data_IF_690263482161
#
_entry.id   IF_690263482161
#
_cell.length_a   1.000
_cell.length_b   1.000
_cell.length_c   1.000
_cell.angle_alpha   90.00
_cell.angle_beta   90.00
_cell.angle_gamma   90.00
#
_symmetry.space_group_name_H-M   'P 1'
#
loop_
_entity.id
_entity.type
_entity.pdbx_description
1 polymer ?
#
# COMPACT_ATOMS: atom_id res chain seq x y z
N UNK A 1 21.35 22.44 -6.40
CA UNK A 1 21.44 21.25 -6.68
C UNK A 1 20.89 19.87 -6.18
N UNK A 2 21.46 19.74 -4.60
CA UNK A 2 21.41 18.60 -4.09
C UNK A 2 19.65 19.04 -3.58
N UNK A 3 19.26 20.00 -3.49
CA UNK A 3 17.83 20.30 -2.85
C UNK A 3 17.08 19.75 -3.83
N UNK A 4 17.23 19.81 -4.98
CA UNK A 4 16.98 20.21 -6.56
C UNK A 4 16.52 18.59 -7.09
N UNK A 5 17.94 17.97 -6.79
CA UNK A 5 17.78 16.46 -6.82
C UNK A 5 16.43 15.53 -5.95
N UNK A 6 16.70 16.20 -4.84
CA UNK A 6 15.56 16.07 -4.05
C UNK A 6 14.01 16.46 -3.90
N UNK A 7 13.76 16.94 -4.96
CA UNK A 7 12.49 17.46 -4.96
C UNK A 7 12.28 18.40 -4.34
N UNK A 8 13.22 18.84 -3.55
CA UNK A 8 13.19 20.29 -2.55
C UNK A 8 12.57 21.58 -3.24
N UNK A 9 11.95 21.79 -4.12
CA UNK A 9 12.04 22.88 -5.52
C UNK A 9 12.38 24.63 -4.87
N UNK A 10 11.44 24.48 -3.86
CA UNK A 10 10.76 25.75 -3.28
C UNK A 10 12.92 26.55 -3.00
N UNK A 11 13.03 25.36 -1.85
CA UNK A 11 14.66 25.70 -1.35
C UNK A 11 15.95 25.66 -2.11
N UNK A 12 15.62 24.64 -3.18
CA UNK A 12 16.63 24.62 -4.47
C UNK A 12 16.09 25.89 -5.40
N UNK A 13 15.34 26.98 -5.11
CA UNK A 13 14.96 28.54 -5.60
C UNK A 13 15.78 29.21 -5.25
N UNK A 14 15.55 29.37 -3.82
CA UNK A 14 16.72 30.42 -3.01
C UNK A 14 17.89 30.10 -3.76
N UNK A 15 18.59 28.83 -3.56
CA UNK A 15 19.79 28.49 -3.96
C UNK A 15 20.07 28.96 -5.18
N UNK A 16 19.35 28.72 -6.07
CA UNK A 16 19.64 28.87 -7.40
C UNK A 16 19.51 30.05 -7.54
N UNK A 17 18.29 31.18 -7.37
CA UNK A 17 18.52 32.52 -7.32
C UNK A 17 20.16 33.36 -6.51
N UNK A 18 20.44 32.71 -5.20
CA UNK A 18 21.57 33.60 -5.07
C UNK A 18 23.13 33.01 -5.43
N UNK A 19 22.83 31.77 -6.09
CA UNK A 19 24.21 31.47 -7.18
C UNK A 19 24.52 31.68 -8.80
N UNK A 20 23.15 32.60 -9.02
CA UNK A 20 22.69 32.79 -10.38
C UNK A 20 22.99 34.90 -10.33
N UNK A 21 22.92 35.57 -8.61
CA UNK A 21 23.05 36.65 -8.18
C UNK A 21 24.54 36.64 -8.60
N UNK A 22 24.85 35.31 -7.59
CA UNK A 22 26.88 35.49 -8.01
C UNK A 22 27.54 35.77 -8.69
N UNK A 23 27.18 34.58 -9.95
CA UNK A 23 27.84 34.41 -10.89
C UNK A 23 26.20 34.47 -12.42
N UNK A 24 26.17 35.53 -12.45
CA UNK A 24 25.23 36.28 -13.62
C UNK A 24 25.82 35.69 -15.18
N UNK A 25 26.90 35.36 -15.09
CA UNK A 25 27.10 34.78 -16.48
C UNK A 25 27.41 33.52 -17.27
N UNK A 26 26.83 32.82 -15.75
CA UNK A 26 26.87 31.40 -16.04
C UNK A 26 25.10 30.93 -16.18
N UNK A 27 25.30 30.38 -17.31
CA UNK A 27 23.98 29.83 -17.98
C UNK A 27 23.44 28.97 -16.75
N UNK A 28 24.16 28.07 -16.74
CA UNK A 28 23.34 26.70 -15.70
C UNK A 28 22.63 27.07 -14.42
N UNK A 29 22.74 28.50 -14.01
CA UNK A 29 22.21 28.85 -12.60
C UNK A 29 21.06 28.99 -13.14
N UNK A 30 20.88 30.26 -14.03
CA UNK A 30 19.82 30.19 -14.98
C UNK A 30 19.23 28.98 -15.15
N UNK A 31 19.83 28.28 -16.04
CA UNK A 31 19.04 26.73 -16.08
C UNK A 31 18.60 26.09 -14.98
N UNK A 32 19.07 26.13 -14.00
CA UNK A 32 18.58 25.11 -13.12
C UNK A 32 17.42 26.08 -12.41
N UNK A 33 17.57 27.46 -12.06
CA UNK A 33 16.51 28.19 -11.57
C UNK A 33 15.21 28.25 -12.39
N UNK A 34 15.20 28.53 -13.80
CA UNK A 34 13.99 28.17 -14.56
C UNK A 34 13.26 26.92 -14.80
N UNK A 35 14.32 25.68 -14.14
CA UNK A 35 13.39 24.38 -14.03
C UNK A 35 12.92 23.85 -12.98
N UNK A 36 13.37 24.75 -11.80
CA UNK A 36 12.84 24.54 -9.93
C UNK A 36 11.24 25.69 -10.33
N UNK A 37 11.78 26.66 -10.95
CA UNK A 37 10.18 27.64 -11.02
C UNK A 37 9.18 26.92 -12.29
N UNK A 38 9.82 26.41 -13.06
CA UNK A 38 8.95 25.55 -13.69
C UNK A 38 8.23 24.35 -13.19
N UNK A 39 8.77 23.34 -12.26
CA UNK A 39 8.22 22.13 -11.61
C UNK A 39 7.48 22.76 -10.64
N UNK A 40 7.61 24.09 -9.82
CA UNK A 40 6.58 25.11 -8.96
C UNK A 40 5.22 25.69 -9.65
N UNK A 41 5.04 25.64 -10.93
CA UNK A 41 4.35 26.37 -11.93
C UNK A 41 4.24 27.52 -12.28
N UNK A 42 5.28 28.08 -11.76
CA UNK A 42 5.75 29.56 -11.93
C UNK A 42 6.51 29.81 -13.21
N UNK A 43 5.45 30.03 -13.97
CA UNK A 43 6.02 30.42 -15.23
C UNK A 43 6.03 31.27 -16.16
N UNK A 44 5.64 32.26 -15.41
CA UNK A 44 6.31 33.96 -16.24
C UNK A 44 7.62 34.06 -15.18
N UNK A 45 7.79 33.60 -14.16
CA UNK A 45 9.16 33.87 -13.61
C UNK A 45 10.36 32.84 -14.19
N UNK A 46 9.79 31.50 -14.63
CA UNK A 46 10.75 30.65 -15.49
C UNK A 46 10.75 31.51 -16.73
N UNK A 47 9.73 32.11 -17.86
CA UNK A 47 10.10 32.53 -18.79
C UNK A 47 11.72 33.35 -18.53
N UNK A 48 11.06 34.99 -17.54
CA UNK A 48 12.01 35.55 -17.31
C UNK A 48 13.14 35.04 -17.83
N UNK A 49 13.87 33.75 -16.68
CA UNK A 49 14.78 33.28 -16.10
C UNK A 49 15.88 32.49 -17.57
N UNK A 50 15.15 31.99 -18.08
CA UNK A 50 14.95 30.91 -19.41
C UNK A 50 15.54 31.72 -20.86
N UNK A 51 14.75 32.54 -20.94
CA UNK A 51 15.13 33.96 -22.43
C UNK A 51 16.46 34.19 -22.17
N UNK A 52 17.29 34.78 -21.47
CA UNK A 52 18.57 35.00 -20.77
C UNK A 52 19.50 34.18 -21.74
N UNK A 53 19.15 33.22 -21.95
CA UNK A 53 20.64 32.03 -22.82
C UNK A 53 19.51 31.21 -23.75
N UNK A 54 19.67 31.81 -25.25
CA UNK A 54 18.92 31.29 -26.03
C UNK A 54 19.14 30.27 -27.43
N UNK A 55 20.44 29.46 -26.44
CA UNK A 55 20.84 28.44 -27.93
C UNK A 55 21.14 26.67 -26.75
N UNK A 56 20.77 26.56 -25.74
CA UNK A 56 20.52 25.50 -25.04
C UNK A 56 18.93 24.67 -25.49
N UNK A 57 19.06 23.70 -26.05
CA UNK A 57 17.69 23.36 -26.55
C UNK A 57 17.04 22.27 -25.53
N UNK A 58 17.05 21.79 -24.52
CA UNK A 58 16.28 21.27 -23.14
C UNK A 58 15.79 22.93 -22.65
N UNK A 59 16.50 23.95 -22.82
CA UNK A 59 16.08 25.26 -21.99
C UNK A 59 14.86 26.40 -23.44
N UNK A 60 15.35 26.07 -24.28
CA UNK A 60 14.46 26.76 -25.08
C UNK A 60 13.20 25.64 -25.41
N UNK A 61 12.88 24.17 -25.06
CA UNK A 61 11.65 23.26 -24.67
C UNK A 61 11.13 23.80 -23.44
N UNK A 62 11.85 24.42 -22.97
CA UNK A 62 11.48 24.58 -21.31
C UNK A 62 10.53 25.49 -21.49
N UNK A 63 11.30 27.11 -22.11
CA UNK A 63 10.86 28.33 -22.41
C UNK A 63 9.38 28.09 -22.68
N UNK A 64 9.45 27.11 -24.25
CA UNK A 64 8.28 27.34 -24.88
C UNK A 64 6.97 26.63 -24.19
N UNK A 65 7.49 25.23 -23.41
CA UNK A 65 6.03 25.36 -22.18
C UNK A 65 5.78 26.17 -21.44
N UNK A 66 6.47 26.92 -20.48
CA UNK A 66 5.92 27.83 -19.75
C UNK A 66 5.49 28.89 -20.80
N UNK A 67 5.86 29.43 -22.01
CA UNK A 67 5.08 30.15 -22.91
C UNK A 67 3.51 29.94 -23.27
N UNK A 68 3.62 28.12 -23.42
CA UNK A 68 2.33 28.06 -23.28
C UNK A 68 1.53 27.92 -22.27
N UNK A 69 2.31 27.89 -21.04
CA UNK A 69 1.69 27.62 -19.52
C UNK A 69 0.83 29.34 -19.16
N UNK A 70 1.76 29.98 -20.04
CA UNK A 70 1.58 31.30 -19.51
C UNK A 70 0.03 32.18 -20.70
N UNK A 71 -0.04 31.12 -21.98
CA UNK A 71 -1.07 31.88 -23.05
C UNK A 71 -0.51 32.92 -23.72
N UNK A 72 1.07 32.57 -23.67
CA UNK A 72 1.88 33.65 -24.63
C UNK A 72 2.00 32.50 -26.05
N UNK A 73 0.79 32.61 -26.44
CA UNK A 73 0.86 31.82 -27.90
C UNK A 73 1.86 32.27 -29.29
N UNK A 74 1.95 33.16 -29.63
CA UNK A 74 2.41 33.94 -30.73
C UNK A 74 3.79 33.54 -30.13
N UNK A 75 4.67 34.38 -28.75
CA UNK A 75 6.11 33.83 -28.45
C UNK A 75 6.05 32.42 -28.00
N UNK A 76 5.48 31.55 -28.32
CA UNK A 76 5.88 29.85 -28.05
C UNK A 76 5.86 29.84 -29.35
N UNK A 77 4.83 30.10 -30.45
CA UNK A 77 4.94 29.41 -31.55
C UNK A 77 6.12 30.21 -32.57
N UNK A 78 7.05 30.94 -32.55
CA UNK A 78 7.52 31.46 -32.86
C UNK A 78 8.99 30.85 -32.27
N UNK A 79 9.26 30.64 -31.20
CA UNK A 79 10.33 29.65 -30.44
C UNK A 79 10.54 28.35 -31.15
N UNK A 80 9.13 27.48 -30.85
CA UNK A 80 9.08 25.88 -31.44
C UNK A 80 9.55 26.37 -32.89
N UNK A 81 8.60 27.01 -34.04
CA UNK A 81 9.42 27.37 -35.34
C UNK A 81 10.78 27.53 -35.31
N UNK A 82 11.75 27.98 -34.04
CA UNK A 82 12.82 28.41 -34.82
C UNK A 82 13.50 27.45 -34.00
N UNK A 83 13.06 26.43 -33.09
CA UNK A 83 13.58 25.38 -32.72
C UNK A 83 13.63 24.28 -33.90
N UNK A 84 12.35 24.01 -34.44
CA UNK A 84 12.64 22.88 -35.77
C UNK A 84 13.42 23.00 -37.13
N UNK A 85 13.76 25.09 -36.91
CA UNK A 85 14.84 25.44 -37.98
C UNK A 85 16.06 24.35 -37.73
N UNK A 86 16.57 24.61 -36.42
CA UNK A 86 17.57 24.10 -36.30
C UNK A 86 17.63 22.76 -35.92
N UNK A 87 16.69 22.01 -35.36
CA UNK A 87 16.02 20.48 -34.65
C UNK A 87 15.09 20.02 -35.32
N UNK A 88 14.83 20.15 -36.77
CA UNK A 88 13.59 19.51 -37.25
C UNK A 88 13.06 17.92 -36.71
N UNK A 89 14.29 17.37 -35.92
CA UNK A 89 13.52 16.14 -35.23
C UNK A 89 13.37 15.83 -34.01
N UNK A 90 13.40 17.18 -33.15
CA UNK A 90 12.84 17.11 -32.17
C UNK A 90 11.34 17.35 -32.09
N UNK A 91 10.86 15.62 -31.22
CA UNK A 91 9.49 15.06 -31.34
C UNK A 91 9.03 16.21 -30.12
N UNK A 92 9.45 17.12 -28.73
CA UNK A 92 9.22 17.72 -28.05
C UNK A 92 8.54 19.35 -28.68
N UNK A 93 9.51 19.48 -29.92
CA UNK A 93 9.51 20.55 -30.58
C UNK A 93 8.12 20.77 -31.48
N UNK A 94 7.85 19.89 -32.06
CA UNK A 94 6.78 18.75 -33.04
C UNK A 94 5.60 19.01 -31.90
N UNK A 95 5.18 18.45 -30.54
CA UNK A 95 4.79 18.47 -29.63
C UNK A 95 4.27 19.72 -29.16
N UNK A 96 4.99 20.64 -28.99
CA UNK A 96 5.11 21.91 -28.45
C UNK A 96 4.27 22.74 -29.36
N UNK A 97 4.68 22.85 -30.39
CA UNK A 97 4.14 23.44 -31.77
C UNK A 97 2.11 22.94 -31.85
N UNK A 98 2.41 21.72 -31.74
CA UNK A 98 1.25 21.31 -32.24
C UNK A 98 0.22 21.71 -31.10
N UNK A 99 0.24 21.92 -29.78
CA UNK A 99 -0.37 22.58 -28.38
C UNK A 99 -1.06 23.41 -29.00
N UNK A 100 0.12 24.59 -29.35
CA UNK A 100 0.03 26.20 -29.89
C UNK A 100 -1.10 26.41 -30.93
N UNK A 101 -0.60 25.71 -31.94
CA UNK A 101 -1.89 25.60 -33.16
C UNK A 101 -3.25 25.31 -32.62
N UNK A 102 -3.21 24.00 -32.01
CA UNK A 102 -4.25 24.02 -30.94
C UNK A 102 -5.40 24.66 -29.98
N UNK A 103 -4.67 25.34 -29.45
CA UNK A 103 -5.05 26.37 -28.86
C UNK A 103 -5.57 27.63 -29.83
N UNK A 104 -4.61 27.85 -30.81
CA UNK A 104 -5.15 28.80 -32.09
C UNK A 104 -6.26 28.17 -32.87
N UNK A 105 -6.67 27.17 -32.64
CA UNK A 105 -8.19 26.56 -33.29
C UNK A 105 -7.55 26.54 -34.85
N UNK A 106 -6.39 26.22 -35.19
CA UNK A 106 -5.67 25.55 -36.42
C UNK A 106 -5.30 23.83 -36.20
N UNK A 107 -6.85 23.66 -36.73
CA UNK A 107 -6.74 22.10 -36.07
C UNK A 107 -5.96 21.34 -36.82
N UNK A 108 -6.20 21.69 -37.89
CA UNK A 108 -4.87 20.92 -38.86
C UNK A 108 -3.71 20.43 -38.89
N UNK A 109 -3.04 22.34 -38.85
CA UNK A 109 -1.98 22.12 -38.51
C UNK A 109 -1.44 21.89 -37.35
N UNK A 110 -2.47 21.71 -36.35
CA UNK A 110 -2.18 20.55 -34.93
C UNK A 110 -2.24 19.21 -34.95
N UNK A 111 -2.75 18.64 -36.24
CA UNK A 111 -2.49 16.96 -36.50
C UNK A 111 -1.11 17.08 -36.82
N UNK A 112 -0.99 17.98 -38.00
CA UNK A 112 0.23 17.45 -38.58
C UNK A 112 1.46 17.48 -38.08
N UNK A 113 1.50 18.27 -36.80
CA UNK A 113 2.82 18.41 -35.92
C UNK A 113 2.77 17.18 -35.00
N UNK A 114 1.65 17.09 -34.02
CA UNK A 114 1.40 15.78 -33.60
C UNK A 114 1.57 14.53 -34.15
N UNK A 115 0.97 14.48 -34.64
CA UNK A 115 1.64 13.17 -36.13
C UNK A 115 3.19 13.34 -36.74
N UNK A 116 3.61 14.23 -36.36
CA UNK A 116 5.18 14.34 -36.65
C UNK A 116 5.73 13.70 -35.43
N UNK A 117 5.50 14.47 -34.50
CA UNK A 117 5.83 14.17 -33.02
C UNK A 117 5.79 12.69 -32.81
N UNK A 118 4.69 12.08 -33.03
CA UNK A 118 4.48 10.41 -32.99
C UNK A 118 5.49 9.59 -34.13
N UNK A 119 5.61 10.14 -34.87
CA UNK A 119 6.63 9.36 -35.84
C UNK A 119 7.95 9.64 -35.55
N UNK A 120 7.88 10.66 -34.51
CA UNK A 120 9.66 10.62 -34.02
C UNK A 120 9.68 9.98 -33.03
N UNK A 121 9.01 9.85 -32.01
CA UNK A 121 9.21 9.02 -31.05
C UNK A 121 7.82 8.25 -30.64
N UNK A 122 7.31 7.09 -31.42
CA UNK A 122 6.11 6.16 -31.31
C UNK A 122 5.63 6.29 -29.84
N UNK A 123 6.40 6.13 -28.66
CA UNK A 123 5.50 5.59 -27.32
C UNK A 123 5.59 7.27 -26.68
N UNK A 124 5.43 8.17 -27.89
CA UNK A 124 4.80 9.53 -26.86
C UNK A 124 3.65 9.62 -26.23
N UNK A 125 3.18 8.97 -25.18
CA UNK A 125 2.06 9.09 -25.28
C UNK A 125 0.89 10.39 -24.72
N UNK A 126 1.82 11.38 -24.22
CA UNK A 126 1.28 12.56 -24.54
C UNK A 126 1.02 12.94 -25.84
N UNK A 127 1.55 13.42 -26.42
CA UNK A 127 1.46 13.34 -28.17
C UNK A 127 0.11 12.40 -28.75
N UNK A 128 -0.06 11.19 -28.56
CA UNK A 128 -1.18 10.31 -29.20
C UNK A 128 -2.43 10.99 -28.42
N UNK A 129 -2.22 11.21 -27.18
CA UNK A 129 -3.45 11.44 -26.20
C UNK A 129 -4.03 13.24 -26.97
N UNK A 130 -2.85 14.02 -27.19
CA UNK A 130 -3.43 15.64 -27.53
C UNK A 130 -3.85 15.44 -28.79
N UNK A 131 -3.24 14.29 -29.96
CA UNK A 131 -3.68 14.22 -31.16
C UNK A 131 -5.14 13.57 -31.47
N UNK A 132 -5.47 12.73 -30.30
CA UNK A 132 -6.79 12.22 -30.39
C UNK A 132 -8.07 12.79 -30.02
N UNK A 133 -7.38 14.04 -29.09
CA UNK A 133 -7.92 15.24 -28.46
C UNK A 133 -8.47 16.15 -29.73
N UNK A 134 -7.92 16.54 -30.70
CA UNK A 134 -7.61 17.11 -31.93
C UNK A 134 -8.60 16.37 -33.02
N UNK A 135 -8.53 14.97 -32.72
CA UNK A 135 -9.68 14.26 -34.53
C UNK A 135 -10.76 14.50 -33.36
N UNK A 136 -11.21 14.34 -31.95
CA UNK A 136 -12.51 14.34 -31.59
C UNK A 136 -12.94 15.53 -31.62
N UNK A 137 -12.11 16.40 -32.29
CA UNK A 137 -12.57 18.08 -32.01
C UNK A 137 -13.46 18.18 -33.98
N UNK A 138 -12.07 17.58 -34.75
CA UNK A 138 -12.65 17.17 -35.85
C UNK A 138 -13.55 16.24 -36.69
N UNK A 139 -14.44 15.64 -35.39
CA UNK A 139 -14.99 14.59 -36.02
C UNK A 139 -14.27 12.76 -36.08
N UNK A 140 -13.06 12.74 -36.08
CA UNK A 140 -12.91 11.48 -36.90
C UNK A 140 -12.47 11.32 -35.65
N UNK A 141 -13.87 10.00 -35.29
CA UNK A 141 -13.98 9.28 -34.11
C UNK A 141 -13.24 7.97 -34.06
N UNK A 142 -12.72 7.18 -35.34
CA UNK A 142 -12.13 5.69 -35.20
C UNK A 142 -10.53 6.64 -34.81
N UNK A 143 -10.03 7.82 -35.85
CA UNK A 143 -8.79 7.83 -35.38
C UNK A 143 -8.30 8.39 -34.10
N UNK A 144 -9.39 9.10 -33.59
CA UNK A 144 -9.30 9.32 -32.32
C UNK A 144 -9.38 8.04 -31.39
N UNK A 145 -9.80 7.33 -31.11
CA UNK A 145 -10.16 5.95 -30.43
C UNK A 145 -9.01 5.19 -30.66
N UNK A 146 -8.17 5.01 -31.59
CA UNK A 146 -6.39 4.39 -32.43
C UNK A 146 -5.42 5.23 -30.77
N UNK A 147 -5.42 6.36 -31.21
CA UNK A 147 -4.86 7.03 -30.81
C UNK A 147 -4.59 7.19 -28.91
N UNK A 148 -6.19 7.30 -28.63
CA UNK A 148 -6.25 6.90 -27.00
C UNK A 148 -5.72 5.04 -26.47
N UNK A 149 -5.54 4.44 -27.65
CA UNK A 149 -5.33 3.26 -27.74
C UNK A 149 -3.96 3.46 -27.31
N UNK A 150 -3.16 3.86 -28.42
CA UNK A 150 -1.56 3.95 -28.44
C UNK A 150 -1.20 4.71 -27.08
N UNK A 151 -1.84 5.84 -26.73
CA UNK A 151 -1.67 6.70 -25.20
C UNK A 151 -1.86 5.90 -23.87
N UNK A 152 -2.52 5.00 -24.25
CA UNK A 152 -2.43 4.27 -22.76
C UNK A 152 -1.65 3.28 -22.89
N UNK A 153 -1.45 2.91 -23.79
CA UNK A 153 -0.55 1.56 -23.89
C UNK A 153 0.72 2.33 -23.47
N UNK A 154 1.13 3.11 -23.81
CA UNK A 154 2.55 3.75 -23.48
C UNK A 154 2.29 4.67 -22.61
N UNK A 155 1.85 5.14 -21.22
CA UNK A 155 1.46 5.78 -20.48
C UNK A 155 2.70 6.10 -19.43
N UNK A 156 3.14 7.69 -19.78
CA UNK A 156 4.65 7.74 -18.66
C UNK A 156 5.77 7.75 -19.51
N UNK A 157 5.48 7.18 -20.73
CA UNK A 157 6.45 7.31 -21.96
C UNK A 157 6.48 8.61 -22.74
N UNK A 158 7.94 9.53 -22.58
CA UNK A 158 8.40 10.74 -23.04
C UNK A 158 9.85 10.95 -23.97
N UNK A 159 9.58 11.84 -24.47
CA UNK A 159 11.32 11.79 -24.95
C UNK A 159 11.63 12.66 -24.35
N UNK A 160 12.79 11.89 -23.78
CA UNK A 160 14.13 12.85 -23.44
C UNK A 160 15.50 13.29 -24.30
N UNK A 161 15.25 15.05 -24.31
CA UNK A 161 16.34 15.24 -24.52
C UNK A 161 17.24 15.20 -24.06
N UNK A 162 18.60 14.94 -24.75
CA UNK A 162 19.58 14.91 -23.99
C UNK A 162 20.28 16.09 -22.89
N UNK A 163 20.03 15.97 -21.48
CA UNK A 163 20.09 17.13 -21.10
C UNK A 163 21.30 17.04 -19.73
N UNK A 164 22.53 17.66 -20.83
CA UNK A 164 23.64 17.01 -19.84
C UNK A 164 23.87 18.02 -18.58
N UNK A 165 23.18 19.09 -18.22
CA UNK A 165 23.57 19.62 -16.94
C UNK A 165 22.27 19.09 -16.22
N UNK A 166 20.68 18.49 -16.33
CA UNK A 166 20.16 17.65 -15.42
C UNK A 166 20.33 16.61 -15.19
N UNK A 167 21.17 15.78 -15.92
CA UNK A 167 21.86 14.36 -15.71
C UNK A 167 23.01 15.03 -14.32
N UNK A 168 23.71 15.80 -14.78
CA UNK A 168 24.58 16.13 -13.47
C UNK A 168 23.92 16.41 -12.15
N UNK A 169 22.24 16.74 -11.65
CA UNK A 169 21.56 16.90 -10.82
C UNK A 169 21.05 15.50 -10.72
N UNK A 170 20.65 14.54 -11.97
CA UNK A 170 20.41 13.13 -11.70
C UNK A 170 21.70 12.31 -10.81
N UNK A 171 22.79 12.87 -11.79
CA UNK A 171 23.39 11.79 -11.18
C UNK A 171 24.22 11.94 -9.55
N UNK A 172 23.80 13.36 -9.25
CA UNK A 172 23.87 13.69 -7.93
C UNK A 172 22.93 12.26 -6.87
N UNK A 173 22.04 11.72 -7.82
CA UNK A 173 20.76 10.92 -6.88
C UNK A 173 20.54 9.78 -7.85
N UNK A 174 21.16 8.96 -7.23
CA UNK A 174 20.34 7.34 -7.92
C UNK A 174 20.45 6.26 -6.57
N UNK A 175 20.18 7.00 -5.30
CA UNK A 175 20.85 6.17 -4.10
C UNK A 175 19.53 5.68 -2.76
N UNK A 176 18.48 6.55 -3.16
CA UNK A 176 17.39 6.66 -2.46
C UNK A 176 16.74 5.17 -2.56
N UNK A 177 16.01 5.17 -3.94
CA UNK A 177 15.56 4.26 -4.06
C UNK A 177 16.14 2.47 -4.21
N UNK A 178 17.63 2.58 -4.18
CA UNK A 178 18.23 1.63 -4.18
C UNK A 178 18.25 0.91 -2.71
N UNK A 179 18.35 1.72 -1.64
CA UNK A 179 17.96 1.84 -0.22
C UNK A 179 16.49 1.22 -0.15
N UNK A 180 15.34 1.96 -1.13
CA UNK A 180 14.10 1.22 -0.70
C UNK A 180 13.76 0.13 -1.08
N UNK A 181 14.58 -0.68 -2.32
CA UNK A 181 14.25 -1.72 -2.43
C UNK A 181 15.22 -2.69 -1.65
N UNK A 182 16.17 -2.17 -1.45
CA UNK A 182 17.50 -3.28 -0.38
C UNK A 182 16.34 -3.28 1.21
N UNK A 183 15.91 -2.28 1.55
CA UNK A 183 14.85 -2.89 2.55
C UNK A 183 14.05 -3.19 2.24
N UNK A 184 13.13 -3.87 1.34
CA UNK A 184 12.14 -4.35 1.26
C UNK A 184 12.31 -6.07 0.98
N UNK A 185 13.66 -6.04 0.35
CA UNK A 185 14.44 -7.24 0.11
C UNK A 185 14.94 -8.18 1.73
N UNK A 186 15.44 -6.96 1.89
CA UNK A 186 15.71 -7.57 3.50
C UNK A 186 14.82 -8.07 4.49
N UNK A 187 13.76 -7.24 4.65
CA UNK A 187 12.28 -7.50 5.47
C UNK A 187 11.85 -8.86 4.85
N UNK A 188 12.10 -9.18 3.12
CA UNK A 188 11.56 -10.14 3.08
C UNK A 188 11.85 -12.09 3.37
N UNK A 189 13.47 -11.51 3.48
CA UNK A 189 14.36 -12.26 4.05
C UNK A 189 14.12 -12.37 5.69
N UNK A 190 13.10 -11.74 6.16
CA UNK A 190 13.43 -11.67 7.66
C UNK A 190 14.00 -10.86 8.35
N UNK A 191 15.16 -10.12 7.87
CA UNK A 191 16.18 -9.24 8.49
C UNK A 191 15.86 -7.62 9.07
N UNK A 192 15.02 -7.96 9.94
CA UNK A 192 14.01 -6.40 9.94
C UNK A 192 15.22 -5.45 10.59
N UNK A 193 16.47 -5.71 11.33
CA UNK A 193 17.23 -4.57 11.77
C UNK A 193 17.71 -4.29 10.19
N UNK A 194 18.71 -4.50 9.56
CA UNK A 194 19.13 -4.02 8.39
C UNK A 194 18.33 -3.38 7.37
N UNK A 195 16.98 -4.43 7.38
CA UNK A 195 15.93 -3.35 6.33
C UNK A 195 15.47 -2.24 7.41
N UNK A 196 15.56 -1.66 8.87
CA UNK A 196 15.07 -0.76 8.81
C UNK A 196 16.04 0.29 8.70
N UNK A 197 17.16 -0.14 8.86
CA UNK A 197 18.50 0.92 8.29
C UNK A 197 18.46 0.99 7.16
N UNK A 198 18.33 -0.02 6.26
CA UNK A 198 17.95 0.38 4.93
C UNK A 198 16.47 1.53 4.69
N UNK A 199 15.95 1.53 5.23
CA UNK A 199 14.37 2.59 5.43
C UNK A 199 15.42 3.77 5.91
N UNK A 200 15.66 3.75 6.84
CA UNK A 200 16.27 4.99 7.64
C UNK A 200 17.16 5.60 6.53
N UNK A 201 18.23 5.09 5.81
CA UNK A 201 18.69 5.51 4.77
C UNK A 201 18.43 6.05 3.77
N UNK A 202 17.08 5.41 3.60
CA UNK A 202 16.19 6.32 1.67
C UNK A 202 15.80 7.51 2.45
N UNK A 203 15.30 7.16 3.99
CA UNK A 203 14.62 8.93 5.12
C UNK A 203 16.07 9.73 4.63
N UNK A 204 16.89 9.37 5.07
CA UNK A 204 18.43 10.15 5.43
C UNK A 204 18.00 11.14 4.14
N UNK A 205 18.16 10.51 3.16
CA UNK A 205 18.21 10.95 1.26
C UNK A 205 17.20 11.67 1.33
N UNK A 206 16.04 11.16 1.40
CA UNK A 206 14.68 11.74 1.00
C UNK A 206 13.67 11.58 2.05
N UNK A 207 13.44 12.51 3.09
CA UNK A 207 12.55 12.42 4.35
C UNK A 207 10.77 12.43 3.43
N UNK A 208 11.17 12.80 2.23
CA UNK A 208 9.40 13.07 2.00
C UNK A 208 8.38 11.68 1.48
N UNK A 209 8.80 10.40 2.47
CA UNK A 209 8.80 9.21 1.56
C UNK A 209 7.99 8.49 2.51
N UNK A 210 6.79 8.52 2.36
CA UNK A 210 5.45 7.88 3.40
C UNK A 210 5.68 6.34 3.14
N UNK A 211 6.06 5.85 1.96
CA UNK A 211 5.98 3.94 2.31
C UNK A 211 7.22 3.67 3.06
N UNK A 212 8.16 4.59 3.04
CA UNK A 212 9.33 4.59 3.71
C UNK A 212 8.93 4.77 5.50
N UNK A 213 8.46 5.51 6.10
CA UNK A 213 8.11 5.60 7.53
C UNK A 213 6.79 4.33 7.50
N UNK A 214 6.10 4.23 6.52
CA UNK A 214 5.01 2.87 6.97
C UNK A 214 6.09 1.55 7.64
N UNK A 215 6.80 1.62 6.56
CA UNK A 215 7.46 0.28 6.73
C UNK A 215 8.34 0.48 7.82
N UNK A 216 9.01 1.47 8.76
CA UNK A 216 9.56 1.33 9.48
C UNK A 216 8.45 1.35 10.74
N UNK A 217 7.41 2.23 11.40
CA UNK A 217 6.35 1.46 11.81
C UNK A 217 5.95 0.21 12.40
N UNK A 218 5.97 -0.53 10.83
CA UNK A 218 6.08 -2.17 11.16
C UNK A 218 7.55 -2.67 11.64
N UNK A 219 8.44 -2.63 11.11
CA UNK A 219 9.68 -3.07 11.42
C UNK A 219 10.27 -2.70 12.98
N UNK A 220 10.22 -1.39 13.08
CA UNK A 220 10.45 -0.83 14.62
C UNK A 220 9.36 -1.34 15.66
N UNK A 221 8.46 -2.10 14.90
CA UNK A 221 7.26 -2.73 15.81
C UNK A 221 8.05 -4.09 16.08
N UNK A 222 8.50 -4.61 15.50
CA UNK A 222 9.01 -6.30 15.33
C UNK A 222 10.22 -6.14 15.96
N UNK A 223 10.67 -5.04 16.15
CA UNK A 223 11.93 -5.10 16.65
C UNK A 223 12.07 -4.59 18.35
N UNK A 224 10.63 -3.86 18.79
CA UNK A 224 10.85 -3.74 20.29
C UNK A 224 11.29 -2.10 19.99
N UNK A 225 11.01 -1.13 19.22
CA UNK A 225 11.56 0.10 19.37
C UNK A 225 10.06 0.66 19.21
N UNK A 226 9.33 0.94 20.23
CA UNK A 226 7.89 1.68 20.10
C UNK A 226 7.96 2.83 20.02
N UNK A 227 8.59 3.86 20.17
CA UNK A 227 9.10 5.26 20.20
C UNK A 227 10.01 5.57 18.86
N UNK A 228 10.30 5.10 18.22
CA UNK A 228 10.65 4.99 17.37
C UNK A 228 9.91 4.78 15.85
N UNK A 229 8.48 3.96 16.32
CA UNK A 229 7.80 3.32 15.10
C UNK A 229 6.74 4.65 15.27
N UNK A 230 5.89 5.06 16.59
CA UNK A 230 5.50 6.23 17.03
C UNK A 230 5.99 7.54 16.35
N UNK A 231 7.18 8.22 16.04
CA UNK A 231 7.87 8.92 15.88
C UNK A 231 7.53 8.97 14.06
N UNK A 232 7.94 7.85 13.49
CA UNK A 232 7.37 7.42 12.00
C UNK A 232 6.26 7.62 11.82
N UNK A 233 5.17 6.93 12.87
CA UNK A 233 3.57 7.38 12.57
C UNK A 233 3.52 8.91 12.50
N UNK A 234 3.61 9.79 13.17
CA UNK A 234 3.63 11.03 13.17
C UNK A 234 4.33 11.55 11.99
N UNK A 235 4.97 11.01 11.30
CA UNK A 235 6.03 11.80 10.15
C UNK A 235 5.30 11.27 9.00
N UNK A 236 4.47 10.05 8.66
CA UNK A 236 3.94 9.25 7.79
C UNK A 236 2.29 9.98 7.63
N UNK A 237 1.84 10.55 8.72
CA UNK A 237 0.67 11.17 8.91
C UNK A 237 0.89 12.81 8.65
N UNK A 238 1.74 13.07 8.65
CA UNK A 238 1.99 14.78 8.30
C UNK A 238 2.25 14.47 6.77
N UNK A 239 2.84 13.60 6.33
CA UNK A 239 3.38 13.86 4.82
C UNK A 239 1.72 12.80 4.12
N UNK A 240 0.78 11.91 4.43
CA UNK A 240 -0.11 11.82 3.97
C UNK A 240 -1.15 10.92 5.07
N UNK A 241 -2.11 12.28 5.67
CA UNK A 241 -2.80 11.62 6.35
C UNK A 241 -4.13 10.80 6.04
N UNK A 242 -4.16 10.28 4.63
CA UNK A 242 -4.76 9.08 4.54
C UNK A 242 -4.58 7.65 3.95
N UNK A 243 -2.96 7.78 4.44
CA UNK A 243 -2.51 6.03 4.64
C UNK A 243 -3.28 5.18 5.22
N UNK A 244 -3.99 4.29 4.67
CA UNK A 244 -4.65 3.30 6.02
C UNK A 244 -3.60 2.25 6.59
N UNK A 245 -2.41 2.21 5.95
CA UNK A 245 -1.22 0.90 6.36
C UNK A 245 -0.70 1.93 7.65
N UNK A 246 -0.62 3.35 7.84
CA UNK A 246 0.21 3.95 8.57
C UNK A 246 -1.10 3.72 10.00
N UNK A 247 -1.99 3.86 9.87
CA UNK A 247 -2.89 3.43 11.38
C UNK A 247 -2.64 2.16 11.30
N UNK A 248 -3.13 1.12 10.47
CA UNK A 248 -3.27 -0.36 10.96
C UNK A 248 -2.04 -0.87 11.45
N UNK A 249 -0.62 -0.30 11.07
CA UNK A 249 0.57 -0.76 11.93
C UNK A 249 0.87 -0.07 13.17
N UNK A 250 0.30 1.05 13.22
CA UNK A 250 0.32 2.21 14.15
C UNK A 250 -0.43 1.15 15.28
N UNK A 251 -1.95 0.77 14.90
CA UNK A 251 -3.03 0.13 15.70
C UNK A 251 -2.39 -1.15 16.25
N UNK A 252 -2.06 -1.73 15.34
CA UNK A 252 -1.50 -3.28 15.97
C UNK A 252 -0.21 -2.87 17.10
N UNK A 253 1.27 -2.32 17.00
CA UNK A 253 2.31 -2.00 17.41
C UNK A 253 1.09 -1.30 19.06
N UNK A 254 0.24 -0.07 19.11
CA UNK A 254 -0.11 -0.32 20.32
C UNK A 254 -1.38 -0.88 20.77
N UNK A 255 -1.94 -1.66 20.07
CA UNK A 255 -2.91 -2.67 20.66
C UNK A 255 -1.66 -3.95 21.69
N UNK A 256 -0.59 -4.22 20.82
CA UNK A 256 0.62 -5.09 21.31
C UNK A 256 1.24 -4.46 22.94
N UNK A 257 0.85 -3.39 23.08
CA UNK A 257 0.95 -2.49 24.31
C UNK A 257 0.22 -2.54 25.26
N UNK A 258 -1.36 -2.94 24.87
CA UNK A 258 -2.00 -2.60 25.76
C UNK A 258 -2.46 -1.53 25.88
N UNK A 259 -2.65 -0.85 25.24
CA UNK A 259 -3.10 0.24 24.57
C UNK A 259 -4.87 0.22 23.84
N UNK A 260 -5.36 -0.67 24.47
CA UNK A 260 -6.56 -0.82 23.49
C UNK A 260 -7.37 -0.26 22.92
N UNK A 261 -7.62 1.49 23.43
CA UNK A 261 -8.53 2.48 22.92
C UNK A 261 -7.67 2.85 21.89
N UNK A 262 -6.40 3.68 21.65
CA UNK A 262 -5.92 3.73 21.09
C UNK A 262 -5.41 2.61 19.90
N UNK A 263 -5.31 1.48 19.83
CA UNK A 263 -6.05 0.78 18.36
C UNK A 263 -7.03 0.38 17.81
N UNK A 264 -8.22 0.89 18.75
CA UNK A 264 -9.58 0.58 18.48
C UNK A 264 -9.58 2.15 17.27
N UNK A 265 -9.15 3.19 17.80
CA UNK A 265 -9.43 4.73 16.90
C UNK A 265 -8.67 4.24 15.85
N UNK A 266 -7.36 3.82 16.15
CA UNK A 266 -6.19 3.71 14.80
C UNK A 266 -6.78 2.97 13.36
N UNK A 267 -7.97 1.29 14.01
CA UNK A 267 -8.18 0.58 13.29
C UNK A 267 -9.99 1.24 12.90
N UNK A 268 -10.42 1.75 13.52
CA UNK A 268 -11.52 2.81 12.99
C UNK A 268 -11.18 3.93 11.68
N UNK A 269 -9.94 4.08 11.92
CA UNK A 269 -9.62 5.21 11.16
C UNK A 269 -9.24 4.27 10.01
N UNK A 270 -8.77 3.43 9.81
CA UNK A 270 -8.40 2.32 8.53
C UNK A 270 -9.89 1.95 7.37
N UNK A 271 -10.64 1.20 8.65
CA UNK A 271 -12.11 1.02 8.20
C UNK A 271 -12.90 2.19 7.76
N UNK A 272 -12.06 3.55 8.04
CA UNK A 272 -12.83 5.01 7.10
C UNK A 272 -12.08 5.21 6.40
N UNK A 273 -11.08 5.10 5.81
CA UNK A 273 -10.29 5.32 4.59
C UNK A 273 -10.78 4.16 3.34
N UNK A 274 -10.50 2.57 4.12
CA UNK A 274 -10.47 1.73 3.42
C UNK A 274 -11.44 0.65 4.17
N UNK A 275 -12.95 0.70 3.99
CA UNK A 275 -13.68 -0.05 4.46
C UNK A 275 -13.97 -1.70 4.17
N UNK A 276 -12.93 -2.04 3.11
CA UNK A 276 -12.77 -3.05 3.07
C UNK A 276 -11.68 -4.15 3.45
N UNK A 277 -10.71 -3.61 4.32
CA UNK A 277 -9.92 -3.57 5.44
C UNK A 277 -10.26 -4.97 5.96
N UNK A 278 -9.94 -6.55 5.96
CA UNK A 278 -10.11 -7.59 6.58
C UNK A 278 -9.78 -7.54 7.56
N UNK A 279 -8.48 -7.38 7.98
CA UNK A 279 -7.78 -7.59 9.12
C UNK A 279 -7.90 -6.59 10.00
N UNK A 280 -8.36 -5.31 9.59
CA UNK A 280 -9.15 -3.87 10.58
C UNK A 280 -10.27 -4.69 10.93
N UNK A 281 -10.59 -5.32 10.66
CA UNK A 281 -12.57 -5.65 10.60
C UNK A 281 -11.99 -6.60 12.08
N UNK A 282 -11.02 -7.46 11.75
CA UNK A 282 -10.62 -8.38 12.67
C UNK A 282 -9.94 -8.23 14.06
N UNK A 283 -8.71 -7.41 13.83
CA UNK A 283 -8.20 -6.57 14.78
C UNK A 283 -9.15 -5.71 15.86
N UNK A 284 -10.10 -5.23 15.04
CA UNK A 284 -11.06 -4.50 16.11
C UNK A 284 -12.55 -5.20 16.53
N UNK A 285 -12.36 -6.66 15.94
CA UNK A 285 -13.72 -7.73 16.43
C UNK A 285 -12.66 -8.28 17.72
N UNK A 286 -11.31 -8.56 18.25
CA UNK A 286 -10.46 -8.87 19.14
C UNK A 286 -10.44 -8.09 19.87
N UNK A 287 -10.23 -6.75 19.65
CA UNK A 287 -10.75 -5.46 20.83
C UNK A 287 -11.64 -5.49 21.50
N UNK A 288 -12.98 -5.69 20.94
CA UNK A 288 -14.10 -5.52 21.00
C UNK A 288 -14.71 -6.40 22.16
N UNK A 289 -14.04 -8.10 21.66
CA UNK A 289 -14.04 -9.34 22.15
C UNK A 289 -13.83 -9.02 24.04
N UNK A 290 -12.45 -8.13 24.20
CA UNK A 290 -11.60 -8.29 24.83
C UNK A 290 -12.31 -6.85 25.91
N UNK A 291 -13.17 -7.07 25.17
CA UNK A 291 -14.15 -5.98 26.10
C UNK A 291 -15.41 -6.40 26.93
N UNK A 292 -15.75 -7.21 26.37
CA UNK A 292 -16.82 -8.19 26.23
C UNK A 292 -18.01 -7.76 25.32
N UNK A 293 -17.60 -7.15 24.62
CA UNK A 293 -18.98 -6.38 23.54
C UNK A 293 -18.95 -7.50 22.13
N UNK A 294 -19.26 -8.99 22.39
CA UNK A 294 -19.64 -10.33 21.92
C UNK A 294 -20.14 -10.20 20.62
N UNK A 295 -21.32 -9.14 20.82
CA UNK A 295 -22.83 -9.30 19.47
C UNK A 295 -21.17 -8.16 18.29
N UNK A 296 -20.92 -7.37 18.73
CA UNK A 296 -20.06 -6.68 18.19
C UNK A 296 -19.04 -7.18 17.96
N UNK A 297 -18.30 -7.45 18.20
CA UNK A 297 -17.29 -8.95 17.89
C UNK A 297 -16.98 -9.48 16.62
N UNK A 298 -18.56 -10.09 16.88
CA UNK A 298 -18.91 -11.22 16.08
C UNK A 298 -19.78 -10.28 14.29
N UNK A 299 -19.85 -9.04 14.73
CA UNK A 299 -20.44 -8.49 13.30
C UNK A 299 -18.68 -8.02 13.07
N UNK A 300 -18.04 -7.82 13.31
CA UNK A 300 -16.61 -7.25 12.81
C UNK A 300 -16.08 -8.54 12.30
N UNK A 301 -15.99 -10.12 13.09
CA UNK A 301 -15.47 -11.00 11.97
C UNK A 301 -16.17 -11.65 10.93
N UNK A 302 -17.48 -11.17 11.09
CA UNK A 302 -18.08 -10.93 9.53
C UNK A 302 -18.19 -10.56 8.74
N UNK A 303 -17.38 -9.02 9.19
CA UNK A 303 -17.19 -8.35 8.36
C UNK A 303 -16.03 -8.48 7.39
N UNK A 304 -14.98 -8.90 8.46
CA UNK A 304 -13.66 -9.63 7.78
C UNK A 304 -13.88 -10.95 6.80
N UNK A 305 -14.97 -11.47 6.95
CA UNK A 305 -14.88 -12.52 6.35
C UNK A 305 -15.65 -12.24 5.19
N UNK A 306 -16.77 -11.40 5.06
CA UNK A 306 -17.17 -10.85 3.94
C UNK A 306 -16.26 -10.26 2.88
N UNK A 307 -15.42 -9.53 3.36
CA UNK A 307 -13.84 -8.70 2.88
C UNK A 307 -12.98 -9.94 2.30
N UNK A 308 -12.58 -10.96 3.05
CA UNK A 308 -12.09 -12.07 2.98
C UNK A 308 -12.30 -13.61 3.39
N UNK A 309 -13.18 -14.03 2.37
CA UNK A 309 -13.95 -15.48 2.86
C UNK A 309 -12.96 -16.49 2.93
N UNK A 310 -11.31 -16.47 3.15
CA UNK A 310 -10.70 -17.16 3.18
C UNK A 310 -9.69 -16.93 4.40
N UNK A 311 -10.04 -16.11 4.95
CA UNK A 311 -9.32 -15.45 6.21
C UNK A 311 -9.48 -15.98 7.22
N UNK A 312 -8.28 -17.02 7.47
CA UNK A 312 -8.52 -18.35 8.87
C UNK A 312 -8.19 -17.53 10.13
N UNK A 313 -7.72 -16.38 10.60
CA UNK A 313 -8.39 -15.59 12.00
C UNK A 313 -9.16 -15.55 12.16
N UNK A 314 -9.95 -14.59 11.70
CA UNK A 314 -11.67 -14.52 11.48
C UNK A 314 -12.18 -15.52 11.70
N UNK A 315 -12.17 -16.48 10.65
CA UNK A 315 -12.84 -17.60 10.78
C UNK A 315 -12.67 -18.50 12.47
N UNK A 316 -11.44 -18.63 12.92
CA UNK A 316 -11.20 -18.87 14.14
C UNK A 316 -11.65 -17.86 15.31
N UNK A 317 -11.63 -16.76 15.33
CA UNK A 317 -12.02 -15.93 16.36
C UNK A 317 -13.84 -16.18 16.31
N UNK A 318 -14.52 -16.19 14.73
CA UNK A 318 -15.92 -16.31 14.99
C UNK A 318 -16.16 -17.58 15.67
N UNK A 319 -15.78 -18.97 15.49
CA UNK A 319 -15.97 -19.92 15.43
C UNK A 319 -15.39 -20.32 16.67
N UNK A 320 -14.42 -19.57 17.54
CA UNK A 320 -14.64 -19.67 19.23
C UNK A 320 -15.32 -19.17 20.12
N UNK A 321 -15.81 -18.21 19.57
CA UNK A 321 -17.21 -16.97 19.77
C UNK A 321 -18.63 -17.60 19.56
N UNK A 322 -18.59 -18.62 18.75
CA UNK A 322 -20.18 -19.29 18.86
C UNK A 322 -19.63 -20.61 19.53
N UNK A 323 -18.84 -21.30 19.33
CA UNK A 323 -18.77 -21.99 20.23
C UNK A 323 -19.08 -22.05 22.09
N UNK A 324 -18.15 -21.20 22.37
CA UNK A 324 -18.38 -20.20 23.33
C UNK A 324 -19.99 -20.03 24.12
N UNK A 325 -21.27 -19.76 22.74
CA UNK A 325 -22.23 -19.62 22.90
C UNK A 325 -23.45 -20.75 22.89
N UNK A 326 -22.76 -21.82 22.27
CA UNK A 326 -23.32 -23.39 22.60
C UNK A 326 -23.57 -23.70 21.17
N UNK A 327 -23.32 -22.43 19.68
CA UNK A 327 -23.60 -22.89 18.66
C UNK A 327 -22.88 -23.50 17.63
N UNK A 328 -22.98 -24.94 17.88
CA UNK A 328 -21.89 -25.47 17.44
C UNK A 328 -22.31 -25.63 15.63
N UNK A 329 -23.42 -25.64 15.84
CA UNK A 329 -23.63 -25.99 14.36
C UNK A 329 -22.91 -24.97 12.95
N UNK A 330 -22.78 -23.80 13.66
CA UNK A 330 -22.18 -22.79 13.12
C UNK A 330 -20.79 -22.75 13.08
N UNK A 331 -20.31 -22.64 14.56
CA UNK A 331 -18.93 -22.66 15.09
C UNK A 331 -17.68 -23.74 14.71
N UNK A 332 -18.67 -25.00 14.61
CA UNK A 332 -17.52 -25.95 13.84
C UNK A 332 -17.13 -25.75 12.38
N UNK A 333 -18.12 -25.38 11.88
CA UNK A 333 -17.43 -25.05 10.26
C UNK A 333 -16.65 -24.10 10.17
N UNK A 334 -16.46 -23.33 10.84
CA UNK A 334 -15.82 -22.30 11.07
C UNK A 334 -13.97 -22.38 11.23
N UNK A 335 -14.14 -23.17 12.52
CA UNK A 335 -12.76 -23.73 12.71
C UNK A 335 -12.24 -24.51 11.84
N UNK A 336 -12.81 -25.34 11.43
CA UNK A 336 -12.99 -26.40 10.39
C UNK A 336 -11.96 -25.78 9.22
N UNK A 337 -12.53 -24.24 8.89
CA UNK A 337 -12.37 -23.68 7.63
C UNK A 337 -10.90 -23.03 7.89
N UNK A 338 -10.77 -22.70 9.44
CA UNK A 338 -9.32 -21.98 10.21
C UNK A 338 -8.24 -22.96 9.96
N UNK A 339 -8.48 -24.24 9.70
CA UNK A 339 -7.31 -25.47 10.08
C UNK A 339 -6.36 -25.52 8.57
N UNK A 340 -7.65 -25.06 7.16
CA UNK A 340 -6.52 -25.06 6.06
C UNK A 340 -5.60 -24.32 6.10
N UNK A 341 -4.53 -23.65 7.11
CA UNK A 341 -3.66 -22.91 6.59
C UNK A 341 -2.45 -23.87 6.85
N UNK A 342 -1.56 -23.41 6.35
CA UNK A 342 0.40 -23.26 5.80
C UNK A 342 1.08 -23.39 7.85
N UNK A 343 0.27 -22.56 8.43
CA UNK A 343 0.98 -22.08 9.36
C UNK A 343 0.74 -23.12 10.59
N UNK A 344 1.82 -24.09 11.02
CA UNK A 344 1.61 -25.54 11.41
C UNK A 344 1.47 -25.14 12.83
N UNK A 345 1.88 -24.02 13.66
CA UNK A 345 1.74 -23.95 15.16
C UNK A 345 0.57 -23.68 15.78
N UNK A 346 -0.07 -22.43 14.91
CA UNK A 346 -1.57 -21.97 15.33
C UNK A 346 -2.62 -23.67 15.08
N UNK A 347 -1.91 -24.41 14.48
CA UNK A 347 -2.92 -25.55 14.44
C UNK A 347 -3.30 -26.38 15.70
N UNK A 348 -2.28 -25.79 16.23
CA UNK A 348 -2.40 -26.70 17.37
C UNK A 348 -3.76 -26.76 18.60
N UNK A 349 -3.72 -25.39 18.84
CA UNK A 349 -4.62 -24.73 19.73
C UNK A 349 -6.22 -24.91 19.04
N UNK A 350 -6.18 -24.63 17.74
CA UNK A 350 -7.32 -24.89 16.78
C UNK A 350 -7.55 -26.35 16.82
N UNK A 351 -6.83 -27.49 16.61
CA UNK A 351 -7.42 -28.43 16.62
C UNK A 351 -7.96 -29.07 18.26
N UNK A 352 -7.74 -28.34 19.18
CA UNK A 352 -8.31 -28.49 20.34
C UNK A 352 -9.45 -27.78 20.18
N UNK A 353 -9.69 -26.93 20.60
CA UNK A 353 -10.45 -26.37 20.34
C UNK A 353 -11.84 -27.18 19.50
N UNK A 354 -11.94 -27.23 18.02
CA UNK A 354 -12.32 -28.29 17.36
C UNK A 354 -12.87 -29.59 18.12
N UNK A 355 -12.23 -30.19 18.86
CA UNK A 355 -12.26 -31.47 19.71
C UNK A 355 -13.00 -31.37 20.97
N UNK A 356 -13.45 -29.86 21.27
CA UNK A 356 -14.27 -29.77 22.32
C UNK A 356 -15.65 -29.62 21.98
N UNK A 357 -15.16 -28.82 20.96
CA UNK A 357 -16.61 -28.52 19.90
C UNK A 357 -17.60 -29.67 19.48
N UNK A 358 -16.81 -30.89 18.85
CA UNK A 358 -17.51 -31.81 18.18
C UNK A 358 -17.67 -32.53 19.91
N UNK A 359 -17.21 -32.91 20.87
CA UNK A 359 -17.65 -33.62 22.07
C UNK A 359 -19.20 -32.49 22.99
N UNK A 360 -19.35 -31.27 22.38
CA UNK A 360 -19.97 -30.78 23.36
C UNK A 360 -21.40 -30.94 22.62
N UNK A 361 -21.57 -30.88 20.90
CA UNK A 361 -22.43 -31.70 20.25
C UNK A 361 -22.55 -32.84 20.09
N UNK A 362 -22.00 -33.72 20.46
CA UNK A 362 -22.04 -35.30 20.64
C UNK A 362 -21.57 -36.26 20.02
N UNK A 363 -20.63 -35.85 19.37
CA UNK A 363 -19.77 -36.68 18.12
C UNK A 363 -18.63 -36.70 18.80
N UNK A 364 -18.88 -38.01 19.87
CA UNK A 364 -17.60 -38.49 20.29
C UNK A 364 -16.13 -39.20 19.15
N UNK A 365 -17.09 -39.44 18.31
CA UNK A 365 -15.90 -39.94 17.32
C UNK A 365 -14.68 -38.70 16.72
N UNK A 366 -15.52 -38.06 16.40
CA UNK A 366 -14.83 -37.13 15.84
C UNK A 366 -13.90 -36.16 17.03
N UNK A 367 -14.58 -35.63 18.12
CA UNK A 367 -13.55 -34.98 19.03
C UNK A 367 -12.73 -35.51 19.72
N UNK A 368 -12.94 -37.31 19.72
CA UNK A 368 -11.61 -38.20 20.23
C UNK A 368 -10.57 -38.04 19.06
N UNK A 369 -11.03 -38.17 17.67
CA UNK A 369 -10.50 -38.01 16.31
C UNK A 369 -9.09 -36.83 16.63
N UNK A 370 -9.68 -35.54 16.72
CA UNK A 370 -9.21 -34.42 17.09
C UNK A 370 -8.17 -33.76 18.09
N UNK A 371 -8.63 -34.50 19.17
CA UNK A 371 -8.10 -34.59 20.16
C UNK A 371 -6.85 -35.01 20.28
N UNK A 372 -6.60 -36.34 20.14
CA UNK A 372 -5.25 -37.47 19.71
C UNK A 372 -4.51 -36.11 18.73
N UNK A 373 -5.05 -36.33 17.70
CA UNK A 373 -4.45 -35.26 17.21
C UNK A 373 -3.84 -33.96 17.63
N UNK A 374 -4.61 -33.11 18.52
CA UNK A 374 -4.21 -31.49 18.78
C UNK A 374 -3.03 -32.15 20.09
N UNK A 375 -3.06 -33.95 20.18
CA UNK A 375 -1.74 -34.31 21.59
C UNK A 375 -0.38 -34.60 21.28
N UNK A 376 -0.95 -35.26 20.00
CA UNK A 376 0.18 -35.62 19.52
C UNK A 376 1.21 -34.63 18.59
N UNK A 377 -0.03 -33.22 18.31
CA UNK A 377 0.90 -32.06 17.92
C UNK A 377 1.98 -31.27 18.83
N UNK A 378 0.78 -31.31 19.75
CA UNK A 378 1.61 -30.53 21.28
C UNK A 378 2.87 -30.89 21.77
N UNK A 379 2.48 -32.71 21.57
CA UNK A 379 3.74 -33.65 22.07
C UNK A 379 5.39 -32.88 20.63
N UNK A 380 4.85 -33.04 19.58
CA UNK A 380 5.75 -32.77 18.91
C UNK A 380 6.57 -31.55 18.78
N UNK A 381 6.05 -30.93 19.70
CA UNK A 381 6.46 -29.06 20.34
C UNK A 381 7.26 -28.83 21.36
N UNK A 382 6.73 -30.21 22.08
CA UNK A 382 6.88 -29.94 24.00
C UNK A 382 6.19 -29.20 24.36
N UNK A 383 4.91 -29.12 24.12
CA UNK A 383 4.09 -28.17 24.37
C UNK A 383 3.24 -28.70 25.88
N UNK A 384 3.77 -28.61 27.07
CA UNK A 384 3.16 -29.91 28.28
C UNK A 384 2.25 -29.18 28.49
N UNK A 385 1.84 -27.57 28.94
CA UNK A 385 0.56 -27.07 29.23
C UNK A 385 -0.24 -27.79 28.46
N UNK A 386 -0.26 -27.13 27.57
CA UNK A 386 -1.11 -27.68 26.30
C UNK A 386 -1.43 -29.06 26.35
N UNK A 387 -0.40 -29.97 26.33
CA UNK A 387 -0.39 -31.42 26.71
C UNK A 387 -1.85 -32.00 27.72
N UNK A 388 -1.48 -31.12 29.18
CA UNK A 388 -2.36 -31.96 30.20
C UNK A 388 -3.37 -31.81 29.98
N UNK A 389 -3.52 -30.50 29.58
CA UNK A 389 -4.55 -29.65 29.21
C UNK A 389 -5.90 -30.48 28.40
N UNK A 390 -5.19 -31.37 27.58
CA UNK A 390 -5.65 -32.26 26.41
C UNK A 390 -6.35 -33.48 26.87
N UNK A 391 -4.73 -33.91 27.71
CA UNK A 391 -5.51 -35.67 28.51
C UNK A 391 -6.16 -35.05 29.50
N UNK A 392 -6.77 -34.17 30.03
CA UNK A 392 -7.72 -34.11 30.67
C UNK A 392 -9.26 -34.30 30.70
N UNK A 393 -9.11 -33.41 28.89
CA UNK A 393 -10.18 -33.40 28.30
C UNK A 393 -10.38 -35.11 27.92
N UNK A 394 -8.98 -35.54 27.31
CA UNK A 394 -9.50 -36.93 26.76
C UNK A 394 -9.68 -38.21 27.96
N UNK A 395 -9.50 -38.01 29.24
CA UNK A 395 -10.00 -38.78 29.96
C UNK A 395 -11.22 -38.58 30.78
N UNK A 396 -11.81 -37.39 30.39
CA UNK A 396 -13.30 -36.91 30.38
C UNK A 396 -14.15 -37.84 29.38
N UNK A 397 -13.93 -37.90 28.12
CA UNK A 397 -14.15 -38.36 27.13
C UNK A 397 -14.48 -39.63 27.25
N UNK A 398 -13.37 -40.27 27.15
CA UNK A 398 -12.71 -41.99 27.39
C UNK A 398 -13.66 -42.44 28.19
N UNK A 399 -13.39 -42.04 29.75
CA UNK A 399 -13.71 -42.43 30.60
C UNK A 399 -15.89 -42.65 30.97
N UNK A 400 -16.06 -41.86 30.16
CA UNK A 400 -17.68 -41.74 30.06
C UNK A 400 -17.86 -42.83 28.69
N UNK A 401 -17.05 -43.46 27.68
CA UNK A 401 -17.31 -44.37 27.04
C UNK A 401 -17.69 -45.85 27.22
N UNK A 402 -17.27 -45.77 28.79
CA UNK A 402 -17.83 -47.43 29.01
C UNK A 402 -19.31 -47.79 29.47
N UNK A 403 -19.52 -49.20 28.75
CA UNK A 403 -21.26 -49.17 28.51
C UNK A 403 -21.60 -49.37 30.38
N UNK A 404 -22.87 -48.63 29.61
CA UNK A 404 -24.02 -48.33 31.14
C UNK A 404 -24.40 -49.64 31.57
N UNK A 405 -23.90 -50.69 32.72
CA UNK A 405 -24.40 -51.56 33.48
C UNK A 405 -26.29 -50.95 34.16
N UNK A 406 -26.80 -51.89 33.66
CA UNK A 406 -27.97 -51.25 33.58
C UNK A 406 -28.71 -50.62 34.69
N UNK A 407 -29.26 -49.37 34.62
CA UNK A 407 -30.01 -48.89 34.94
C UNK A 407 -30.30 -47.38 34.52
N UNK A 408 -31.69 -47.56 34.18
CA UNK A 408 -32.54 -46.39 33.66
C UNK A 408 -32.30 -45.13 34.53
N UNK A 409 -31.90 -44.37 33.99
CA UNK A 409 -31.56 -42.98 34.85
C UNK A 409 -31.22 -41.80 33.82
N UNK A 410 -32.26 -41.15 33.57
CA UNK A 410 -32.47 -39.97 32.90
C UNK A 410 -30.35 -38.68 32.52
N UNK A 411 -30.15 -38.99 31.48
CA UNK A 411 -28.91 -38.38 31.70
C UNK A 411 -29.61 -36.39 31.57
N UNK A 412 -29.16 -35.85 32.64
CA UNK A 412 -28.79 -34.86 33.07
C UNK A 412 -27.31 -34.45 33.06
N UNK A 413 -27.04 -33.81 31.87
CA UNK A 413 -26.38 -33.49 31.73
C UNK A 413 -25.89 -32.01 32.12
N UNK A 414 -24.94 -32.31 33.40
CA UNK A 414 -24.87 -31.00 34.30
C UNK A 414 -23.19 -31.41 34.51
N UNK A 415 -22.08 -32.05 34.01
CA UNK A 415 -20.66 -31.70 34.37
C UNK A 415 -19.92 -31.08 33.26
N UNK A 416 -20.53 -30.49 32.09
CA UNK A 416 -19.35 -30.05 31.00
C UNK A 416 -20.05 -28.65 31.83
N UNK A 417 -20.19 -28.03 32.32
CA UNK A 417 -20.33 -26.68 32.83
C UNK A 417 -19.14 -26.17 33.36
N UNK A 418 -18.24 -27.20 33.80
CA UNK A 418 -17.00 -27.19 34.67
C UNK A 418 -15.50 -27.33 34.01
N UNK A 419 -16.02 -27.73 32.54
CA UNK A 419 -14.72 -27.84 32.14
C UNK A 419 -14.18 -26.88 31.31
N UNK A 420 -15.49 -26.04 30.89
CA UNK A 420 -14.96 -24.47 29.94
C UNK A 420 -14.98 -23.31 31.12
N UNK A 421 -15.11 -23.70 32.16
CA UNK A 421 -14.62 -22.52 33.02
C UNK A 421 -13.03 -22.34 33.35
N UNK A 422 -12.60 -23.59 33.02
CA UNK A 422 -11.31 -23.99 33.93
C UNK A 422 -10.16 -23.16 32.68
N UNK A 423 -10.85 -22.99 31.65
CA UNK A 423 -9.90 -22.50 30.89
C UNK A 423 -9.57 -20.90 30.18
N UNK A 424 -9.64 -20.55 31.14
CA UNK A 424 -8.66 -19.50 31.33
C UNK A 424 -7.42 -18.85 30.62
N UNK A 425 -7.26 -20.33 30.74
CA UNK A 425 -5.64 -19.90 29.91
C UNK A 425 -5.73 -19.80 28.45
N UNK A 426 -7.16 -19.88 27.69
CA UNK A 426 -6.66 -19.42 26.22
C UNK A 426 -6.29 -17.97 25.50
N UNK A 427 -5.88 -17.40 26.99
CA UNK A 427 -5.82 -15.73 26.49
C UNK A 427 -4.00 -15.26 26.68
N UNK A 428 -3.26 -16.40 26.88
CA UNK A 428 -2.06 -16.24 27.10
C UNK A 428 -0.76 -16.69 25.97
N UNK A 429 -1.25 -17.33 25.30
CA UNK A 429 -0.72 -18.06 24.37
C UNK A 429 -0.59 -17.53 22.64
N UNK A 430 -1.26 -16.37 22.54
CA UNK A 430 -1.83 -15.66 21.20
C UNK A 430 -1.41 -14.49 21.18
N UNK A 431 -1.28 -13.67 22.48
CA UNK A 431 -0.91 -12.49 22.58
C UNK A 431 0.65 -12.20 21.76
N UNK A 432 1.04 -12.99 20.98
CA UNK A 432 2.62 -12.30 20.59
C UNK A 432 2.50 -12.69 18.90
N UNK A 433 1.43 -13.07 18.68
CA UNK A 433 1.44 -13.51 16.88
C UNK A 433 0.45 -12.55 16.46
N UNK A 434 -0.22 -11.85 17.31
CA UNK A 434 -1.66 -10.90 16.83
C UNK A 434 -0.97 -9.71 16.31
N UNK A 435 0.99 -9.16 16.39
CA UNK A 435 0.67 -7.94 15.80
C UNK A 435 1.40 -7.51 14.72
N UNK A 436 2.14 -8.38 14.19
CA UNK A 436 2.37 -7.97 12.69
C UNK A 436 2.53 -9.34 11.81
N UNK A 437 1.33 -9.82 11.41
CA UNK A 437 1.01 -11.02 10.01
C UNK A 437 1.84 -9.68 8.88
N UNK A 438 2.79 -9.97 8.09
CA UNK A 438 2.62 -9.88 6.72
C UNK A 438 1.23 -10.11 5.85
N UNK A 439 1.09 -9.09 4.98
CA UNK A 439 0.07 -9.56 4.01
C UNK A 439 0.15 -10.88 3.37
N UNK A 440 -0.22 -11.74 3.23
CA UNK A 440 0.59 -12.60 3.23
C UNK A 440 -0.07 -12.84 1.83
N UNK A 441 0.84 -13.60 1.14
CA UNK A 441 1.68 -13.57 -0.70
C UNK A 441 0.66 -14.61 -1.39
N UNK A 442 -0.68 -14.25 -1.22
CA UNK A 442 -1.73 -15.02 -1.95
C UNK A 442 -2.13 -14.53 -3.32
N UNK A 443 -1.63 -13.69 -3.36
CA UNK A 443 -1.94 -12.92 -4.77
C UNK A 443 -0.71 -12.75 -5.95
N UNK A 444 0.07 -13.88 -5.84
CA UNK A 444 0.84 -14.10 -6.95
C UNK A 444 0.56 -15.90 -7.38
N UNK A 445 -0.49 -15.99 -7.98
CA UNK A 445 -0.60 -16.83 -9.13
C UNK A 445 -2.09 -16.42 -9.40
N UNK A 446 -2.25 -15.35 -10.38
CA UNK A 446 -3.12 -15.07 -11.16
C UNK A 446 -3.57 -13.85 -11.80
N UNK A 447 -3.01 -13.10 -12.95
CA UNK A 447 -2.87 -12.03 -13.51
C UNK A 447 -3.77 -10.38 -13.23
N UNK A 448 -2.59 -9.63 -14.10
CA UNK A 448 -2.86 -8.20 -14.05
C UNK A 448 -2.12 -7.80 -13.15
N UNK A 449 -1.19 -6.74 -14.02
CA UNK A 449 -0.85 -5.18 -13.60
C UNK A 449 -2.10 -4.34 -13.79
N UNK A 450 -2.07 -3.67 -12.80
CA UNK A 450 -3.14 -2.53 -12.40
C UNK A 450 -2.82 -1.56 -11.65
N UNK A 451 -2.38 -0.42 -12.52
CA UNK A 451 -1.78 0.89 -12.18
C UNK A 451 -2.65 1.59 -11.83
N UNK A 452 -3.11 2.03 -10.56
CA UNK A 452 -4.04 3.30 -10.09
C UNK A 452 -3.35 4.34 -10.29
N UNK A 453 -4.20 5.22 -11.02
CA UNK A 453 -4.02 6.42 -11.25
C UNK A 453 -4.29 7.59 -10.22
N UNK A 454 -4.15 8.32 -9.93
CA UNK A 454 -5.10 9.41 -8.66
C UNK A 454 -6.15 10.53 -9.12
N UNK A 455 -6.80 9.70 -8.93
CA UNK A 455 -8.02 10.74 -9.28
C UNK A 455 -8.31 11.88 -8.33
N UNK A 456 -7.95 13.26 -9.20
CA UNK A 456 -8.66 14.21 -9.11
C UNK A 456 -9.54 15.19 -9.48
N UNK A 457 -10.97 14.94 -9.46
CA UNK A 457 -12.49 15.80 -9.57
C UNK A 457 -11.78 17.55 -9.99
N UNK A 458 -12.68 17.94 -10.66
CA UNK A 458 -12.60 19.05 -11.08
C UNK A 458 -14.04 19.21 -11.00
N UNK A 459 -14.82 19.90 -10.20
CA UNK A 459 -15.65 20.60 -10.35
C UNK A 459 -16.39 21.15 -11.05
N UNK A 460 -17.59 21.01 -12.07
CA UNK A 460 -18.65 21.95 -12.69
C UNK A 460 -17.83 23.64 -12.39
N UNK A 461 -18.40 24.83 -13.24
CA UNK A 461 -18.15 26.00 -13.62
C UNK A 461 -17.95 26.81 -14.66
#
# INVERSE_FOLDING_TARGET
>A
MVLHAHNLLAEAEVCYQRAHLLDPTSFRWAYYLGLVQMGQAKCDEAVATLRQHSDYLPAQLGLGQCLVGSARWEEARKLYEEILQKHPDSPEAHYGLGRVRAANKDLSGAVESFQKACQLFPPFAAAHHALARTYQRLGKANQAQEELTLSKKNEGAFPEAEDELLAEVQTLYRDFDAYLKLGAELASKGDSEQAAAAYERALEINPQLPEAHVRLIYLCGQLGQAAKAEEHYRAALHLDPGKPDAYFYYGALVMGQGKSREAEEAFRKVLEINPHHAEAHNNLGYLLEGRGELPKAIAEFRQALEKNPDFPQAHFNLGRILVKQENYEEGIPHLLKALTTENEEIRTSYLQAIGIAFASLGDLENALSYLHLARKKAAARNQTSLMESIDDDLRLLEGNASPPSHRKARCSFIPFRRALVRSSLWVEAESTLVILTTPSSQARRGNMLGSMTPNRGWGEG
#
